data_IF_761640206206
#
_entry.id   IF_761640206206
#
_cell.length_a   1.000
_cell.length_b   1.000
_cell.length_c   1.000
_cell.angle_alpha   90.00
_cell.angle_beta   90.00
_cell.angle_gamma   90.00
#
_symmetry.space_group_name_H-M   'P 1'
#
loop_
_entity.id
_entity.type
_entity.pdbx_description
1 polymer ?
#
# COMPACT_ATOMS: atom_id res chain seq x y z
N UNK A 1 48.46 -0.08 7.90
CA UNK A 1 47.19 -0.52 7.63
C UNK A 1 45.85 0.17 7.70
N UNK A 2 45.80 0.37 6.00
CA UNK A 2 44.89 1.56 5.57
C UNK A 2 43.17 0.94 6.02
N UNK A 3 42.56 1.31 6.81
CA UNK A 3 41.07 0.84 6.86
C UNK A 3 40.45 1.42 5.64
N UNK A 4 39.88 0.35 4.58
CA UNK A 4 39.36 0.82 3.83
C UNK A 4 38.04 1.17 3.81
N UNK A 5 37.76 2.61 4.26
CA UNK A 5 36.09 2.75 4.95
C UNK A 5 35.31 2.07 3.88
N UNK A 6 34.88 1.15 4.34
CA UNK A 6 33.10 0.41 3.65
C UNK A 6 32.01 1.16 3.95
N UNK A 7 32.05 2.54 3.05
CA UNK A 7 30.91 3.00 2.96
C UNK A 7 29.54 2.22 2.30
N UNK A 8 28.96 1.61 3.40
CA UNK A 8 27.41 1.14 2.93
C UNK A 8 26.68 2.20 2.19
N UNK A 9 27.04 2.55 1.56
CA UNK A 9 26.28 3.33 0.25
C UNK A 9 24.51 2.66 0.15
N UNK A 10 23.89 3.61 1.13
CA UNK A 10 22.10 3.62 1.08
C UNK A 10 22.15 2.82 -0.33
N UNK A 11 20.99 1.96 -0.65
CA UNK A 11 20.59 1.45 -2.35
C UNK A 11 19.67 2.78 -2.25
N UNK A 12 19.59 2.62 -3.67
CA UNK A 12 19.39 3.99 -4.16
C UNK A 12 18.76 3.56 -5.73
N UNK A 13 18.10 4.35 -6.47
CA UNK A 13 17.69 4.17 -7.39
C UNK A 13 17.12 5.53 -8.21
N UNK A 14 17.82 5.79 -9.67
CA UNK A 14 17.20 6.94 -9.96
C UNK A 14 16.02 6.65 -11.01
N UNK A 15 15.15 7.44 -10.75
CA UNK A 15 13.55 7.33 -11.67
C UNK A 15 12.98 8.63 -11.47
N UNK A 16 13.06 8.91 -12.88
CA UNK A 16 11.69 9.93 -13.46
C UNK A 16 12.44 11.55 -12.74
N UNK A 17 13.62 11.56 -12.64
CA UNK A 17 14.34 12.70 -12.20
C UNK A 17 14.16 12.78 -10.65
N UNK A 18 13.95 11.32 -9.81
CA UNK A 18 14.02 11.50 -8.53
C UNK A 18 15.09 10.02 -7.88
N UNK A 19 15.87 10.33 -6.73
CA UNK A 19 16.51 9.14 -6.02
C UNK A 19 15.30 8.50 -5.38
N UNK A 20 15.43 7.35 -5.84
CA UNK A 20 14.39 6.46 -4.85
C UNK A 20 15.39 5.63 -3.91
N UNK A 21 15.32 5.67 -2.66
CA UNK A 21 15.99 4.49 -1.44
C UNK A 21 15.04 3.46 -1.66
N UNK A 22 15.72 2.13 -1.28
CA UNK A 22 14.86 0.87 -1.17
C UNK A 22 16.07 -0.35 -0.40
N UNK A 23 15.01 -1.22 0.52
CA UNK A 23 15.82 -2.18 0.91
C UNK A 23 15.51 -3.21 0.18
N UNK A 24 16.40 -4.21 0.40
CA UNK A 24 16.23 -5.73 -0.79
C UNK A 24 16.95 -6.58 0.24
N UNK A 25 15.91 -7.26 0.73
CA UNK A 25 16.16 -8.71 2.08
C UNK A 25 16.10 -10.12 1.31
N UNK A 26 17.03 -10.96 1.51
CA UNK A 26 16.83 -12.03 1.14
C UNK A 26 17.01 -12.64 -0.02
N UNK A 27 16.47 -13.99 -0.65
CA UNK A 27 16.99 -14.14 -2.24
C UNK A 27 15.74 -15.14 -2.04
N UNK A 28 15.25 -15.02 -3.38
CA UNK A 28 14.93 -15.75 -4.31
C UNK A 28 13.30 -15.21 -5.12
N UNK A 29 12.00 -16.32 -5.08
CA UNK A 29 11.26 -14.81 -5.80
C UNK A 29 10.70 -13.36 -5.46
N UNK A 30 10.89 -12.46 -6.23
CA UNK A 30 10.29 -11.16 -5.65
C UNK A 30 9.43 -11.47 -5.23
N UNK A 31 9.09 -10.32 -4.20
CA UNK A 31 7.73 -9.15 -3.49
C UNK A 31 8.32 -8.02 -3.50
N UNK A 32 7.48 -7.25 -3.87
CA UNK A 32 7.73 -6.07 -4.16
C UNK A 32 6.58 -5.21 -3.30
N UNK A 33 6.86 -4.24 -2.16
CA UNK A 33 6.23 -3.68 -1.44
C UNK A 33 6.06 -2.18 -1.70
N UNK A 34 5.10 -1.39 -2.04
CA UNK A 34 4.54 -0.20 -2.15
C UNK A 34 3.51 0.51 -0.95
N UNK A 35 4.23 1.21 -0.05
CA UNK A 35 3.97 1.70 1.08
C UNK A 35 2.65 3.00 1.30
N UNK A 36 2.06 3.13 2.32
CA UNK A 36 0.53 4.02 2.40
C UNK A 36 1.55 5.51 2.67
N UNK A 37 -0.11 6.08 2.69
CA UNK A 37 0.66 7.34 3.03
C UNK A 37 0.39 7.81 4.30
N UNK A 38 1.35 8.26 5.23
CA UNK A 38 2.70 9.25 4.72
C UNK A 38 3.62 8.44 4.63
N UNK A 39 3.97 7.75 5.20
CA UNK A 39 4.35 6.02 5.72
C UNK A 39 5.95 6.15 4.00
N UNK A 40 6.36 4.85 4.80
CA UNK A 40 7.96 4.51 4.10
C UNK A 40 8.38 3.17 4.01
N UNK A 41 9.18 2.27 2.97
CA UNK A 41 9.71 0.98 3.43
C UNK A 41 9.45 0.44 4.79
N UNK A 42 9.51 1.09 5.79
CA UNK A 42 9.94 0.86 7.23
C UNK A 42 8.34 0.33 7.79
N UNK A 43 7.55 0.45 7.38
CA UNK A 43 5.98 0.01 7.49
C UNK A 43 5.91 -1.21 7.00
N UNK A 44 6.48 -2.05 6.21
CA UNK A 44 6.41 -3.22 5.89
C UNK A 44 7.91 -4.27 6.17
N UNK A 45 8.60 -3.90 7.31
CA UNK A 45 9.67 -4.76 8.11
C UNK A 45 9.00 -5.74 8.25
N UNK A 46 8.42 -6.17 9.18
CA UNK A 46 7.48 -7.19 9.68
C UNK A 46 6.96 -8.30 8.55
N UNK A 47 6.56 -7.89 7.36
CA UNK A 47 6.14 -9.11 6.45
C UNK A 47 7.78 -8.80 5.82
N UNK A 48 8.36 -8.21 5.31
CA UNK A 48 9.80 -8.52 4.87
C UNK A 48 10.47 -9.26 5.60
N UNK A 49 11.05 -9.10 6.69
CA UNK A 49 11.25 -10.25 7.67
C UNK A 49 11.06 -11.25 7.82
N UNK A 50 9.47 -11.59 7.44
CA UNK A 50 9.19 -12.32 8.06
C UNK A 50 8.81 -13.70 6.75
N UNK A 51 9.05 -12.82 5.36
CA UNK A 51 8.84 -13.77 3.64
C UNK A 51 10.39 -14.01 3.57
N UNK A 52 11.19 -12.83 3.72
CA UNK A 52 12.62 -13.19 3.77
C UNK A 52 13.52 -14.08 4.57
N UNK A 53 13.11 -14.56 5.67
CA UNK A 53 13.33 -15.99 6.45
C UNK A 53 12.83 -17.04 5.85
N UNK A 54 11.85 -16.87 4.86
CA UNK A 54 11.62 -18.08 4.07
C UNK A 54 11.52 -18.45 2.81
N UNK A 55 12.85 -16.93 2.30
CA UNK A 55 13.18 -17.62 1.00
C UNK A 55 13.03 -16.64 -0.12
N UNK A 56 12.18 -15.73 0.33
CA UNK A 56 11.88 -14.91 -0.75
C UNK A 56 12.55 -13.77 -0.97
N UNK A 57 12.54 -12.88 -1.69
CA UNK A 57 13.29 -11.70 -1.99
C UNK A 57 12.40 -10.31 -1.97
N UNK A 58 12.77 -9.77 -0.70
CA UNK A 58 11.66 -8.55 -0.07
C UNK A 58 12.51 -7.25 -0.44
N UNK A 59 11.30 -6.55 -1.93
CA UNK A 59 12.39 -5.13 -2.10
C UNK A 59 11.11 -4.44 -1.84
N UNK A 60 10.93 -3.35 -0.66
CA UNK A 60 10.47 -2.05 -0.26
C UNK A 60 11.48 -0.78 -0.82
N UNK A 61 10.65 0.25 -1.56
CA UNK A 61 11.11 1.35 -1.82
C UNK A 61 10.26 2.45 -0.99
N UNK A 62 10.90 3.35 -0.92
CA UNK A 62 10.29 5.03 -0.28
C UNK A 62 9.45 5.37 -1.55
N UNK A 63 8.80 5.80 -1.45
CA UNK A 63 7.70 6.27 -2.86
C UNK A 63 8.41 8.19 -2.68
N UNK A 64 8.61 8.47 -3.74
CA UNK A 64 8.99 10.13 -4.03
C UNK A 64 8.52 11.38 -3.36
N UNK A 65 9.26 11.85 -2.56
CA UNK A 65 8.24 12.62 -1.62
C UNK A 65 8.95 12.38 -0.32
N UNK A 66 8.77 10.59 0.07
CA UNK A 66 8.75 9.75 1.20
C UNK A 66 10.05 9.33 1.77
N UNK A 67 10.18 9.38 3.01
CA UNK A 67 11.19 8.91 3.59
C UNK A 67 12.84 9.09 3.38
N UNK A 68 13.61 8.64 2.66
CA UNK A 68 14.84 8.63 2.30
C UNK A 68 15.14 8.92 0.95
N UNK A 69 14.21 9.05 0.10
CA UNK A 69 13.81 9.46 -1.06
C UNK A 69 13.80 10.82 -1.60
N UNK A 70 14.42 11.32 -2.79
CA UNK A 70 14.15 12.88 -3.25
C UNK A 70 12.82 13.37 -2.86
N UNK A 71 12.68 14.47 -2.37
CA UNK A 71 11.71 15.34 -2.10
C UNK A 71 11.27 16.32 -3.42
N UNK A 72 10.92 16.10 -4.14
CA UNK A 72 10.91 17.04 -5.66
C UNK A 72 9.41 17.63 -5.16
N UNK A 73 9.49 18.94 -5.80
CA UNK A 73 8.29 19.95 -5.73
C UNK A 73 7.04 18.90 -6.68
N UNK A 74 7.49 18.51 -7.90
CA UNK A 74 6.66 17.83 -9.22
C UNK A 74 6.36 16.19 -8.81
N UNK A 75 5.51 15.62 -9.30
CA UNK A 75 5.45 14.37 -9.76
C UNK A 75 4.75 13.60 -8.53
N UNK A 76 4.69 14.27 -7.59
CA UNK A 76 3.77 13.16 -6.75
C UNK A 76 2.43 13.15 -6.88
N UNK A 77 2.04 12.14 -7.86
CA UNK A 77 1.13 11.78 -8.62
C UNK A 77 0.99 10.09 -8.71
N UNK A 78 -0.12 9.85 -8.97
CA UNK A 78 -0.50 8.30 -9.01
C UNK A 78 0.34 7.98 -10.21
N UNK A 79 0.26 8.41 -11.77
CA UNK A 79 0.89 8.22 -12.46
C UNK A 79 2.52 8.15 -12.56
N UNK A 80 3.31 9.32 -11.86
CA UNK A 80 4.24 9.38 -11.64
C UNK A 80 5.07 7.98 -10.56
N UNK A 81 4.37 7.58 -9.47
CA UNK A 81 4.51 7.00 -8.62
C UNK A 81 4.27 5.33 -9.42
N UNK A 82 3.48 5.16 -10.39
CA UNK A 82 3.46 3.91 -10.89
C UNK A 82 4.92 3.79 -11.64
N UNK A 83 5.12 4.92 -12.45
CA UNK A 83 6.31 4.95 -13.59
C UNK A 83 7.59 4.96 -12.94
N UNK A 84 7.75 5.39 -11.45
CA UNK A 84 8.65 4.93 -10.21
C UNK A 84 8.97 3.95 -10.02
N UNK A 85 7.81 2.87 -9.66
CA UNK A 85 7.78 1.50 -9.29
C UNK A 85 7.94 0.71 -10.58
N UNK A 86 8.28 1.10 -12.11
CA UNK A 86 8.24 0.41 -12.99
C UNK A 86 9.77 0.48 -13.37
N UNK A 87 10.39 1.39 -12.33
CA UNK A 87 12.11 1.80 -12.68
C UNK A 87 12.83 0.72 -11.53
N UNK A 88 12.29 0.09 -10.29
CA UNK A 88 12.51 0.12 -9.25
C UNK A 88 12.19 -1.69 -10.02
N UNK A 89 11.38 -1.98 -10.38
CA UNK A 89 11.07 -3.75 -11.29
C UNK A 89 11.87 -3.62 -12.46
N UNK A 90 12.61 -2.63 -12.81
CA UNK A 90 13.55 -2.73 -14.42
C UNK A 90 14.61 -2.91 -13.99
N UNK A 91 14.91 -2.14 -12.74
CA UNK A 91 16.48 -1.56 -12.96
C UNK A 91 17.07 -2.78 -11.84
N UNK A 92 16.32 -3.39 -10.99
CA UNK A 92 16.74 -4.46 -10.60
C UNK A 92 16.33 -5.87 -11.22
N UNK A 93 16.30 -5.73 -12.34
CA UNK A 93 15.29 -7.16 -13.25
C UNK A 93 14.73 -8.17 -12.55
N UNK A 94 13.31 -7.78 -11.77
CA UNK A 94 12.54 -8.31 -11.33
C UNK A 94 11.65 -9.07 -12.07
N UNK A 95 11.47 -10.57 -12.12
CA UNK A 95 10.56 -10.94 -12.78
C UNK A 95 9.71 -12.14 -12.23
N UNK A 96 8.52 -11.91 -12.49
CA UNK A 96 7.71 -12.93 -11.86
C UNK A 96 7.43 -13.24 -10.03
N UNK A 97 7.09 -11.41 -10.38
CA UNK A 97 6.94 -10.67 -8.90
C UNK A 97 6.18 -10.81 -8.17
N UNK A 98 5.59 -10.45 -6.63
CA UNK A 98 4.58 -10.44 -6.61
C UNK A 98 4.64 -8.78 -5.52
N UNK A 99 3.73 -8.00 -6.50
CA UNK A 99 3.28 -6.87 -6.26
C UNK A 99 1.93 -6.57 -4.87
N UNK A 100 2.41 -6.05 -3.51
CA UNK A 100 1.41 -5.85 -2.06
C UNK A 100 1.79 -4.23 -2.10
N UNK A 101 0.73 -4.08 -2.05
CA UNK A 101 0.10 -2.81 -2.24
C UNK A 101 -0.49 -2.10 -0.70
N UNK A 102 0.04 -1.38 0.22
CA UNK A 102 -0.73 -0.83 0.97
C UNK A 102 -1.53 0.34 1.01
N UNK A 103 -2.94 0.58 1.01
CA UNK A 103 -3.57 2.17 1.26
C UNK A 103 -2.96 2.81 -0.04
N UNK A 104 -2.28 3.82 -0.04
CA UNK A 104 -1.90 4.50 -1.52
C UNK A 104 -0.99 3.66 -2.48
N UNK A 105 -0.03 2.60 -1.77
CA UNK A 105 0.53 2.19 -2.77
C UNK A 105 -0.33 0.63 -3.29
N UNK A 106 -1.49 0.56 -2.62
CA UNK A 106 -2.29 -0.35 -3.65
C UNK A 106 -2.95 0.16 -5.38
N UNK A 107 -2.91 1.55 -4.80
CA UNK A 107 -3.33 2.28 -6.05
C UNK A 107 -1.69 2.85 -7.06
N UNK A 108 -1.01 2.64 -6.07
CA UNK A 108 0.24 2.28 -6.87
C UNK A 108 0.61 1.07 -7.90
N UNK A 109 0.29 0.15 -7.32
CA UNK A 109 0.41 -0.88 -8.06
C UNK A 109 -0.55 -1.27 -8.88
N UNK A 110 -1.64 -1.08 -8.68
CA UNK A 110 -3.04 -0.74 -9.77
C UNK A 110 -2.31 0.10 -11.21
N UNK A 111 -2.02 1.44 -10.66
CA UNK A 111 -1.94 1.93 -11.99
C UNK A 111 -0.63 1.44 -12.29
N UNK A 112 0.36 1.19 -11.79
CA UNK A 112 1.71 0.04 -12.73
C UNK A 112 0.81 -0.55 -13.55
N UNK A 113 0.11 -1.93 -13.24
CA UNK A 113 -0.44 -2.47 -14.02
C UNK A 113 -1.42 -1.94 -15.15
N UNK A 114 -2.06 -0.83 -14.78
CA UNK A 114 -2.58 -0.12 -15.67
C UNK A 114 -2.00 0.41 -17.13
N UNK A 115 -0.61 0.60 -16.65
CA UNK A 115 -0.04 1.51 -17.38
C UNK A 115 1.29 0.54 -18.30
N UNK A 116 1.61 -0.62 -17.20
CA UNK A 116 3.07 -1.53 -18.26
C UNK A 116 2.38 -2.86 -17.93
N UNK A 117 1.30 -2.96 -17.70
CA UNK A 117 0.78 -4.77 -17.46
C UNK A 117 1.21 -5.59 -17.09
N UNK A 118 0.71 -6.98 -16.75
CA UNK A 118 1.66 -7.60 -16.01
C UNK A 118 2.66 -9.09 -16.31
N UNK A 119 3.51 -8.24 -17.31
CA UNK A 119 4.35 -9.39 -17.97
C UNK A 119 5.34 -9.74 -16.69
N UNK A 120 5.94 -9.04 -15.99
CA UNK A 120 6.58 -9.26 -14.64
C UNK A 120 6.06 -9.67 -13.50
N UNK A 121 4.92 -9.31 -13.52
CA UNK A 121 3.69 -10.09 -12.44
C UNK A 121 3.45 -11.42 -12.37
N UNK A 122 3.76 -11.86 -11.21
CA UNK A 122 2.79 -13.00 -10.80
C UNK A 122 1.85 -13.15 -10.04
N UNK A 123 1.73 -12.00 -9.14
CA UNK A 123 0.36 -12.15 -8.17
C UNK A 123 0.61 -10.56 -8.09
N UNK A 124 -1.05 -10.29 -7.20
CA UNK A 124 -0.87 -8.79 -6.67
C UNK A 124 -1.65 -9.27 -5.01
N UNK A 125 -0.92 -8.12 -4.34
CA UNK A 125 -1.68 -8.09 -3.06
C UNK A 125 -2.37 -6.70 -2.79
N UNK A 126 -3.65 -6.63 -2.47
CA UNK A 126 -4.11 -5.21 -1.88
C UNK A 126 -4.30 -5.15 -0.74
N UNK A 127 -4.00 -4.27 -0.16
CA UNK A 127 -4.10 -4.30 1.73
C UNK A 127 -4.75 -2.63 2.14
N UNK A 128 -5.96 -2.83 2.65
CA UNK A 128 -6.57 -1.87 2.91
C UNK A 128 -6.66 -0.69 1.92
N UNK A 129 -6.43 -0.97 0.51
CA UNK A 129 -5.79 -0.14 -1.15
C UNK A 129 -6.71 0.73 -1.35
N UNK A 130 -6.85 1.61 -1.69
CA UNK A 130 -7.69 2.97 -2.04
C UNK A 130 -8.32 2.72 -3.39
N UNK A 131 -7.82 2.08 -4.36
CA UNK A 131 -8.64 1.67 -5.58
C UNK A 131 -9.94 1.35 -5.13
N UNK A 132 -10.86 1.36 -6.08
CA UNK A 132 -10.99 2.04 -7.64
C UNK A 132 -10.99 3.35 -7.23
N UNK A 133 -11.44 4.09 -6.68
CA UNK A 133 -11.51 5.75 -6.13
C UNK A 133 -12.47 6.12 -4.67
N UNK A 134 -11.52 6.96 -4.06
CA UNK A 134 -11.60 7.15 -2.62
C UNK A 134 -12.87 8.11 -3.31
N UNK A 135 -12.90 9.27 -3.81
CA UNK A 135 -13.56 10.70 -3.86
C UNK A 135 -15.14 9.72 -3.91
N UNK A 136 -16.18 10.68 -3.56
CA UNK A 136 -17.43 10.28 -3.85
C UNK A 136 -17.91 11.00 -5.13
N UNK A 137 -18.85 9.62 -6.12
CA UNK A 137 -18.55 10.50 -7.66
C UNK A 137 -20.51 9.47 -7.60
N UNK A 138 -20.50 10.16 -8.50
CA UNK A 138 -21.35 9.10 -9.35
C UNK A 138 -21.36 7.91 -9.29
N UNK A 139 -20.47 7.47 -9.96
CA UNK A 139 -19.77 5.77 -9.76
C UNK A 139 -19.42 5.28 -8.70
N UNK A 140 -19.20 6.26 -7.40
CA UNK A 140 -19.00 5.47 -6.36
C UNK A 140 -19.48 6.72 -5.23
N UNK A 141 -20.55 6.56 -4.77
CA UNK A 141 -21.75 7.09 -3.99
C UNK A 141 -21.44 6.87 -2.63
N UNK A 142 -20.76 6.04 -2.13
CA UNK A 142 -20.05 5.30 -0.98
C UNK A 142 -18.24 5.83 -0.74
N UNK A 143 -18.02 7.14 -1.67
CA UNK A 143 -16.87 7.45 -1.81
C UNK A 143 -17.04 8.58 -0.47
N UNK A 144 -15.99 9.02 0.11
CA UNK A 144 -15.75 10.16 0.33
C UNK A 144 -15.61 11.34 0.07
N UNK A 145 -16.42 12.25 0.68
CA UNK A 145 -16.67 14.08 0.12
C UNK A 145 -15.29 14.68 -0.29
N UNK A 146 -15.40 15.13 -1.16
CA UNK A 146 -13.89 16.26 -1.64
C UNK A 146 -13.67 16.90 -0.48
N UNK A 147 -14.66 17.55 0.86
CA UNK A 147 -14.31 18.35 1.58
C UNK A 147 -13.55 18.00 3.18
N UNK A 148 -13.65 16.45 2.98
CA UNK A 148 -12.64 15.59 3.71
C UNK A 148 -11.57 15.75 3.54
N UNK A 149 -10.90 15.54 2.41
CA UNK A 149 -9.77 15.37 1.99
C UNK A 149 -9.11 16.92 1.48
N UNK A 150 -10.42 18.25 1.45
CA UNK A 150 -9.34 19.26 2.03
C UNK A 150 -9.52 19.82 3.27
N UNK A 151 -10.21 19.09 4.21
CA UNK A 151 -9.79 19.41 5.37
C UNK A 151 -8.84 18.67 6.13
N UNK A 152 -8.04 17.36 5.52
CA UNK A 152 -7.20 17.14 5.03
C UNK A 152 -5.76 17.70 5.19
N UNK A 153 -6.15 18.12 3.81
CA UNK A 153 -4.97 19.19 2.91
C UNK A 153 -4.75 20.53 4.20
N UNK A 154 -5.68 21.12 4.76
CA UNK A 154 -5.70 22.12 5.75
C UNK A 154 -4.66 21.78 6.90
N UNK A 155 -5.04 20.62 7.37
CA UNK A 155 -4.33 20.22 8.53
C UNK A 155 -2.95 19.70 7.94
N UNK A 156 -2.51 19.61 7.42
CA UNK A 156 -1.26 19.03 6.91
C UNK A 156 -0.56 20.57 6.99
N UNK A 157 -1.28 21.57 6.24
CA UNK A 157 -0.58 22.85 6.07
C UNK A 157 -0.30 23.30 7.74
N UNK A 158 -1.86 23.30 8.37
CA UNK A 158 -1.67 24.21 9.61
C UNK A 158 -0.60 23.48 10.79
N UNK A 159 -0.31 22.43 11.14
CA UNK A 159 0.37 21.61 11.88
C UNK A 159 0.51 20.00 11.16
N UNK A 160 1.45 19.59 10.49
CA UNK A 160 1.58 18.16 9.99
C UNK A 160 2.20 17.24 11.31
N UNK A 161 2.61 17.73 12.12
CA UNK A 161 3.01 16.89 13.21
C UNK A 161 2.01 16.66 14.50
N UNK A 162 1.21 17.46 14.46
CA UNK A 162 0.24 17.23 15.18
C UNK A 162 -0.94 16.10 14.91
N UNK A 163 -1.16 16.76 13.48
CA UNK A 163 -1.87 16.00 12.80
C UNK A 163 -1.47 14.08 12.25
N UNK A 164 -0.02 14.11 11.86
CA UNK A 164 0.42 13.09 11.98
C UNK A 164 -0.08 12.03 13.82
N UNK A 165 0.15 12.84 14.46
CA UNK A 165 -0.60 12.21 15.63
C UNK A 165 -1.92 11.63 16.15
N UNK A 166 -2.68 12.66 15.61
CA UNK A 166 -4.23 12.59 15.68
C UNK A 166 -4.33 11.29 14.48
N UNK A 167 -3.86 11.26 13.51
CA UNK A 167 -4.17 10.28 12.25
C UNK A 167 -3.73 8.81 12.90
N UNK A 168 -2.99 8.88 13.62
CA UNK A 168 -2.41 7.41 14.25
C UNK A 168 -3.51 6.66 14.96
N UNK A 169 -4.54 7.55 15.64
CA UNK A 169 -5.73 7.20 16.15
C UNK A 169 -6.45 6.41 15.68
N UNK A 170 -7.12 6.52 14.37
CA UNK A 170 -7.77 5.89 14.15
C UNK A 170 -7.44 4.84 13.08
N UNK A 171 -5.92 5.31 12.28
CA UNK A 171 -5.30 4.67 11.35
C UNK A 171 -4.98 3.18 12.33
N UNK A 172 -4.83 2.72 13.81
CA UNK A 172 -5.14 1.86 14.20
C UNK A 172 -5.39 1.39 14.84
N UNK A 173 -6.92 2.11 14.88
CA UNK A 173 -8.09 1.32 15.90
C UNK A 173 -7.46 1.88 17.15
N UNK A 174 -6.78 2.92 17.55
CA UNK A 174 -6.03 3.23 18.98
C UNK A 174 -7.26 3.59 20.02
N UNK A 175 -8.10 4.54 19.28
CA UNK A 175 -9.66 5.12 19.83
C UNK A 175 -10.58 4.02 19.51
N UNK A 176 -10.47 2.52 19.81
CA UNK A 176 -11.47 1.35 19.90
C UNK A 176 -11.55 0.96 21.10
N UNK A 177 -12.42 0.34 22.01
CA UNK A 177 -12.45 0.01 23.26
C UNK A 177 -11.55 -1.42 23.21
N UNK A 178 -10.48 -1.80 23.76
CA UNK A 178 -9.45 -2.81 24.19
C UNK A 178 -8.23 -2.90 23.17
N UNK A 179 -8.28 -2.14 22.42
CA UNK A 179 -6.97 -1.72 21.36
C UNK A 179 -5.97 -2.16 22.25
N UNK A 180 -5.00 -3.22 21.40
CA UNK A 180 -3.57 -3.24 22.55
C UNK A 180 -2.53 -2.54 21.51
N UNK A 181 -2.88 -2.17 20.98
CA UNK A 181 -1.61 -0.80 19.81
C UNK A 181 -0.71 -0.42 20.30
N UNK A 182 0.74 -0.30 21.09
CA UNK A 182 1.34 0.39 21.69
C UNK A 182 1.80 1.98 21.46
N UNK A 183 2.24 2.31 21.96
CA UNK A 183 2.32 3.60 22.05
C UNK A 183 3.74 3.81 20.80
N UNK A 184 4.47 3.26 21.03
CA UNK A 184 5.83 3.17 20.07
C UNK A 184 4.92 3.30 18.84
N UNK A 185 4.22 2.39 18.37
CA UNK A 185 3.45 2.09 16.86
C UNK A 185 3.33 3.55 16.49
N UNK A 186 2.80 4.13 17.38
CA UNK A 186 2.05 5.68 17.17
C UNK A 186 3.17 6.70 16.77
N UNK A 187 4.36 6.28 17.10
CA UNK A 187 5.30 7.14 17.07
C UNK A 187 6.34 6.74 16.50
N UNK A 188 6.26 5.65 15.82
CA UNK A 188 7.16 4.82 14.49
C UNK A 188 5.78 5.78 13.20
N UNK A 189 4.41 6.12 13.63
CA UNK A 189 3.70 6.40 12.22
C UNK A 189 4.36 7.78 11.92
N UNK A 190 4.01 8.35 13.25
CA UNK A 190 4.51 10.03 13.53
C UNK A 190 5.90 10.38 12.95
N UNK A 191 7.16 9.46 13.11
CA UNK A 191 8.70 9.60 12.66
C UNK A 191 8.26 9.81 11.16
N UNK A 192 7.67 8.27 10.61
CA UNK A 192 7.29 8.21 9.55
C UNK A 192 6.42 9.27 8.38
N UNK A 193 5.98 9.89 9.51
CA UNK A 193 4.79 10.91 8.58
C UNK A 193 5.54 12.11 8.76
N UNK A 194 6.93 12.45 9.60
CA UNK A 194 7.85 13.46 9.59
C UNK A 194 8.74 13.30 8.92
N UNK A 195 9.06 11.96 8.26
CA UNK A 195 9.99 12.01 7.14
C UNK A 195 9.37 12.50 5.73
N UNK A 196 8.21 12.14 5.45
CA UNK A 196 7.37 12.78 4.52
C UNK A 196 7.68 14.15 4.37
N UNK A 197 8.57 14.11 2.94
CA UNK A 197 8.66 15.70 2.76
C UNK A 197 7.31 16.58 2.47
N UNK A 198 7.26 18.04 2.92
CA UNK A 198 6.29 18.51 2.72
C UNK A 198 5.34 18.54 1.13
N UNK A 199 5.97 18.87 0.15
CA UNK A 199 5.56 18.32 -0.99
C UNK A 199 4.66 17.41 -1.44
N UNK A 200 5.45 16.00 -0.78
CA UNK A 200 4.96 14.93 -1.02
C UNK A 200 3.44 14.99 -0.08
N UNK A 201 3.92 14.96 1.40
CA UNK A 201 2.71 14.94 2.15
C UNK A 201 1.54 15.47 1.79
N UNK A 202 1.34 16.90 0.84
CA UNK A 202 0.35 17.74 0.75
C UNK A 202 -0.02 16.97 -0.62
N UNK A 203 0.79 17.18 -2.00
CA UNK A 203 0.29 16.59 -3.19
C UNK A 203 -0.29 14.81 -3.48
N UNK A 204 0.24 14.23 -2.53
CA UNK A 204 -0.40 13.05 -2.25
C UNK A 204 -1.37 12.62 -2.30
N UNK A 205 -2.15 13.46 -1.70
CA UNK A 205 -3.71 13.68 -1.10
C UNK A 205 -4.03 13.49 -2.68
N UNK A 206 -4.51 14.34 -3.10
CA UNK A 206 -4.89 14.82 -4.35
C UNK A 206 -4.51 12.78 -5.23
N UNK A 207 -3.44 12.73 -5.50
CA UNK A 207 -3.33 11.40 -6.05
C UNK A 207 -3.95 10.43 -5.13
N UNK A 208 -3.85 10.26 -3.93
CA UNK A 208 -4.71 8.92 -3.75
C UNK A 208 -6.35 9.57 -3.20
N UNK A 209 -6.57 10.33 -3.73
CA UNK A 209 -8.00 10.33 -3.28
C UNK A 209 -8.78 10.41 -4.14
N UNK A 210 -8.29 11.13 -5.40
CA UNK A 210 -8.86 11.54 -6.92
C UNK A 210 -9.12 10.96 -7.92
N UNK A 211 -7.50 10.24 -7.85
CA UNK A 211 -7.43 9.31 -8.81
C UNK A 211 -8.37 8.10 -9.29
N UNK A 212 -8.99 7.97 -10.48
CA UNK A 212 -9.82 6.83 -11.08
C UNK A 212 -8.89 5.41 -10.91
N UNK A 213 -8.77 4.50 -10.82
CA UNK A 213 -8.31 3.08 -11.44
C UNK A 213 -9.23 1.57 -11.90
N UNK A 214 -10.57 2.46 -11.87
CA UNK A 214 -11.53 1.52 -12.42
C UNK A 214 -11.15 0.55 -13.32
N UNK A 215 -10.55 1.61 -14.31
CA UNK A 215 -9.76 0.96 -15.68
C UNK A 215 -8.66 0.12 -15.39
N UNK A 216 -8.02 0.45 -14.40
CA UNK A 216 -6.81 -0.18 -13.88
C UNK A 216 -6.76 -1.63 -13.48
N UNK A 217 -7.80 -1.50 -12.45
CA UNK A 217 -8.30 -2.70 -11.62
C UNK A 217 -8.76 -4.04 -12.76
N UNK A 218 -9.42 -3.23 -13.58
CA UNK A 218 -10.17 -4.60 -14.79
C UNK A 218 -8.77 -5.10 -15.78
N UNK A 219 -7.87 -4.10 -15.57
CA UNK A 219 -6.55 -5.15 -16.56
C UNK A 219 -5.42 -5.78 -15.60
N UNK A 220 -6.32 -6.16 -14.55
CA UNK A 220 -5.24 -7.10 -13.45
C UNK A 220 -5.79 -8.79 -14.14
N UNK A 221 -5.33 -9.55 -14.54
CA UNK A 221 -5.07 -10.35 -15.40
C UNK A 221 -4.48 -12.19 -14.05
N UNK A 222 -3.77 -11.21 -13.31
CA UNK A 222 -2.96 -12.06 -12.41
C UNK A 222 -4.15 -12.56 -11.08
N UNK A 223 -3.52 -13.76 -10.14
CA UNK A 223 -4.26 -13.46 -9.21
C UNK A 223 -4.00 -13.05 -8.38
N UNK A 224 -5.17 -12.65 -7.45
CA UNK A 224 -5.08 -10.99 -6.78
C UNK A 224 -5.59 -11.69 -5.55
N UNK A 225 -5.31 -10.98 -4.58
CA UNK A 225 -5.81 -10.96 -3.35
C UNK A 225 -5.72 -9.43 -2.87
N UNK A 226 -7.38 -9.85 -1.94
CA UNK A 226 -7.59 -8.08 -1.23
C UNK A 226 -7.80 -8.04 0.16
N UNK A 227 -7.01 -7.75 1.03
CA UNK A 227 -7.41 -8.02 2.92
C UNK A 227 -7.72 -6.70 2.98
N UNK A 228 -9.07 -6.36 3.75
CA UNK A 228 -9.40 -5.31 4.06
C UNK A 228 -9.64 -5.48 5.36
N UNK A 229 -10.17 -4.46 6.65
CA UNK A 229 -10.32 -4.40 7.81
C UNK A 229 -12.25 -4.20 7.55
N UNK A 230 -12.81 -4.41 8.25
CA UNK A 230 -14.16 -3.77 8.35
C UNK A 230 -14.57 -2.59 9.11
N UNK A 231 -13.38 -2.36 10.21
CA UNK A 231 -13.34 -1.38 10.81
C UNK A 231 -12.26 -0.36 10.47
N UNK A 232 -12.20 -0.38 8.87
CA UNK A 232 -11.30 0.77 8.44
C UNK A 232 -11.73 2.02 8.85
N UNK A 233 -10.87 2.95 9.46
CA UNK A 233 -11.43 4.29 9.26
C UNK A 233 -10.80 5.46 8.17
N UNK A 234 -10.21 4.83 7.62
CA UNK A 234 -9.07 5.80 6.61
C UNK A 234 -9.78 5.44 5.11
N UNK A 235 -9.93 4.56 4.72
CA UNK A 235 -10.66 3.65 3.42
C UNK A 235 -11.83 2.86 3.74
N UNK A 236 -12.92 3.58 3.74
CA UNK A 236 -14.17 2.50 3.77
C UNK A 236 -14.08 1.35 2.75
N UNK A 237 -14.43 0.25 3.65
CA UNK A 237 -14.02 -0.77 2.58
C UNK A 237 -15.12 -1.10 1.77
N UNK A 238 -16.49 -0.39 1.55
CA UNK A 238 -17.58 -0.41 0.71
C UNK A 238 -17.36 0.36 -0.39
N UNK A 239 -16.32 1.76 0.12
CA UNK A 239 -15.96 2.27 -1.40
C UNK A 239 -14.48 1.82 -1.81
N UNK A 240 -14.25 0.66 -1.56
CA UNK A 240 -12.84 0.46 -1.81
C UNK A 240 -12.67 -1.22 -2.09
N UNK A 241 -12.07 -2.11 -1.38
CA UNK A 241 -12.02 -4.00 -1.39
C UNK A 241 -13.52 -4.28 -1.80
N UNK A 242 -14.62 -3.83 -1.56
CA UNK A 242 -16.10 -4.69 -2.11
C UNK A 242 -16.04 -3.86 -3.27
N UNK A 243 -15.29 -2.91 -4.26
CA UNK A 243 -15.97 -2.50 -5.58
C UNK A 243 -14.49 -3.01 -6.12
N UNK A 244 -13.17 -3.06 -5.91
CA UNK A 244 -12.15 -3.59 -6.60
C UNK A 244 -11.98 -5.59 -6.10
N UNK A 245 -12.83 -6.13 -5.39
CA UNK A 245 -12.69 -7.43 -5.63
C UNK A 245 -13.93 -8.20 -7.02
N UNK A 246 -14.77 -6.40 -7.05
CA UNK A 246 -15.29 -7.17 -8.24
C UNK A 246 -15.18 -6.62 -9.82
N UNK A 247 -14.16 -5.72 -9.74
CA UNK A 247 -13.13 -5.41 -10.56
C UNK A 247 -12.30 -6.31 -10.99
N UNK A 248 -11.51 -6.53 -10.16
CA UNK A 248 -10.50 -7.97 -10.20
C UNK A 248 -10.98 -9.23 -10.48
N UNK A 249 -10.72 -9.73 -11.76
CA UNK A 249 -11.21 -10.99 -12.26
C UNK A 249 -11.28 -12.32 -11.37
N UNK A 250 -9.75 -12.54 -10.79
CA UNK A 250 -9.16 -13.29 -10.08
C UNK A 250 -8.91 -13.22 -9.19
N UNK A 251 -9.95 -12.28 -8.13
CA UNK A 251 -9.68 -11.90 -6.59
C UNK A 251 -10.37 -12.48 -5.75
N UNK A 252 -9.43 -12.59 -4.60
CA UNK A 252 -9.93 -13.15 -3.54
C UNK A 252 -9.97 -11.81 -2.42
N UNK A 253 -11.27 -12.07 -2.06
CA UNK A 253 -11.35 -11.13 -0.91
C UNK A 253 -11.58 -11.58 0.62
N UNK A 254 -10.55 -11.12 1.54
CA UNK A 254 -10.43 -11.58 2.60
C UNK A 254 -10.98 -10.45 3.52
N UNK A 255 -11.92 -10.60 4.55
CA UNK A 255 -12.33 -9.26 5.02
C UNK A 255 -11.84 -9.65 6.80
N UNK A 256 -11.28 -8.93 7.29
CA UNK A 256 -10.76 -9.19 8.56
C UNK A 256 -11.69 -8.42 9.61
N UNK A 257 -12.32 -8.95 10.34
CA UNK A 257 -13.51 -8.42 11.21
C UNK A 257 -12.80 -7.05 12.14
N UNK A 258 -13.13 -6.57 12.79
CA UNK A 258 -12.83 -5.59 14.08
C UNK A 258 -11.24 -4.60 13.27
N UNK A 259 -11.14 -5.40 12.38
CA UNK A 259 -9.62 -4.68 11.75
C UNK A 259 -9.36 -3.18 11.45
N UNK A 260 -8.36 -2.42 11.71
CA UNK A 260 -8.11 -1.19 11.09
C UNK A 260 -7.02 -1.00 10.00
N UNK A 261 -7.31 0.47 9.55
CA UNK A 261 -6.78 0.27 8.13
C UNK A 261 -5.04 -0.10 8.36
N UNK A 262 -4.46 -0.03 9.53
CA UNK A 262 -2.70 -0.19 10.11
C UNK A 262 -3.02 -1.56 10.37
N UNK A 263 -3.98 -2.66 9.56
CA UNK A 263 -3.39 -3.92 10.25
C UNK A 263 -2.50 -5.00 9.63
N UNK A 264 -1.58 -4.54 8.37
CA UNK A 264 -0.53 -5.00 8.31
C UNK A 264 0.86 -5.24 9.48
N UNK A 265 0.29 -4.05 10.88
CA UNK A 265 1.60 -3.94 11.99
C UNK A 265 0.49 -4.29 13.31
N UNK A 266 -0.79 -3.58 12.98
CA UNK A 266 -1.54 -4.05 13.88
C UNK A 266 -2.33 -5.97 14.27
N UNK A 267 -2.29 -6.65 13.27
CA UNK A 267 -2.52 -7.95 13.01
C UNK A 267 -1.55 -8.75 12.42
N UNK A 268 0.05 -8.22 12.26
CA UNK A 268 0.82 -8.57 11.19
C UNK A 268 1.15 -10.19 11.31
N UNK A 269 1.51 -11.33 12.62
CA UNK A 269 1.13 -12.55 12.49
C UNK A 269 -0.46 -13.33 11.14
N UNK A 270 -1.13 -12.58 11.07
CA UNK A 270 -2.41 -12.81 10.48
C UNK A 270 -2.27 -12.61 9.47
N UNK A 271 -1.73 -11.30 9.32
CA UNK A 271 -1.47 -10.77 7.47
C UNK A 271 -0.18 -11.82 6.59
N UNK A 272 0.70 -11.70 7.71
CA UNK A 272 2.13 -12.35 7.33
C UNK A 272 1.72 -14.12 6.13
N UNK A 273 0.86 -14.49 7.34
CA UNK A 273 0.49 -16.05 7.29
C UNK A 273 -0.51 -15.76 5.96
N UNK A 274 -1.10 -15.05 5.72
CA UNK A 274 -1.97 -15.01 4.72
C UNK A 274 -1.42 -14.58 3.18
N UNK A 275 -0.41 -13.73 3.45
CA UNK A 275 0.69 -13.10 2.34
C UNK A 275 0.85 -14.77 2.29
N UNK A 276 2.05 -15.19 2.45
CA UNK A 276 2.95 -16.10 3.20
C UNK A 276 1.64 -17.77 1.78
N UNK A 277 0.67 -17.57 2.53
CA UNK A 277 -0.14 -18.96 1.84
C UNK A 277 -0.85 -18.57 0.58
N UNK A 278 -0.81 -17.32 0.45
CA UNK A 278 -1.19 -16.96 -1.11
C UNK A 278 -0.07 -17.03 -2.31
N UNK A 279 0.94 -16.20 -1.81
CA UNK A 279 2.72 -16.69 -2.50
C UNK A 279 2.59 -17.98 -2.99
N UNK A 280 2.24 -19.29 -1.97
CA UNK A 280 2.19 -20.31 -2.23
C UNK A 280 1.36 -20.82 -2.93
N UNK A 281 0.36 -20.62 -3.29
CA UNK A 281 -0.98 -20.54 -4.04
C UNK A 281 -1.94 -21.88 -2.85
N UNK A 282 -1.75 -21.51 -2.03
CA UNK A 282 -2.54 -22.73 -0.65
C UNK A 282 -3.84 -21.48 -0.28
N UNK A 283 -3.95 -20.48 -0.99
CA UNK A 283 -4.82 -19.86 -0.19
C UNK A 283 -5.61 -19.67 -2.19
N UNK A 284 -7.14 -20.16 -1.95
CA UNK A 284 -8.04 -20.24 -3.27
C UNK A 284 -9.08 -19.78 -2.66
N UNK A 285 -9.68 -19.38 -3.95
CA UNK A 285 -10.75 -18.60 -4.17
C UNK A 285 -12.13 -19.59 -3.25
N UNK A 286 -12.84 -19.62 -2.20
CA UNK A 286 -13.74 -19.90 -1.66
C UNK A 286 -15.10 -20.41 -3.35
N UNK A 287 -15.17 -21.30 -3.35
CA UNK A 287 -16.19 -22.07 -4.21
C UNK A 287 -16.99 -20.85 -3.69
N UNK A 288 -17.75 -19.86 -4.85
CA UNK A 288 -19.02 -19.06 -4.75
C UNK A 288 -20.08 -20.28 -4.51
N UNK A 289 -20.36 -20.56 -3.78
CA UNK A 289 -21.79 -21.21 -3.03
C UNK A 289 -22.37 -20.89 -3.50
N UNK A 290 -23.73 -21.25 -4.49
CA UNK A 290 -24.71 -20.22 -4.92
C UNK A 290 -25.45 -20.77 -4.30
N UNK A 291 -25.96 -19.65 -3.73
CA UNK A 291 -27.50 -20.08 -2.33
C UNK A 291 -28.71 -20.51 -3.83
N UNK A 292 -28.91 -21.62 -3.34
CA UNK A 292 -30.63 -22.42 -3.84
C UNK A 292 -31.42 -21.12 -3.91
N UNK A 293 -31.64 -20.76 -4.81
CA UNK A 293 -32.77 -20.01 -5.15
C UNK A 293 -34.30 -20.75 -4.09
N UNK A 294 -34.67 -19.98 -3.19
CA UNK A 294 -35.68 -20.87 -2.44
C UNK A 294 -37.08 -20.17 -4.01
N UNK A 295 -37.58 -21.33 -4.11
CA UNK A 295 -39.21 -21.31 -5.15
C UNK A 295 -40.21 -20.37 -4.27
N UNK A 296 -40.86 -19.43 -5.21
CA UNK A 296 -41.61 -18.51 -4.73
C UNK A 296 -42.70 -19.59 -3.71
#
# INVERSE_FOLDING_TARGET
MGYSEVFFEMAKIQANGAELYYKDWGKGQPVVFSHGWPLSSDAFEDQMFYLASRGYRCIAHDRRGHGRSSQPWEGNNMDTYADDLNEVITKLNLENAVLVGHSTGGGEVARYIGRYGTRRVAKVVLISAVPPLMLKTESNPNGTPIEAFNQIRSAVLADRSQFWKDLSMPFFGYNRPGTKVSEGVRESFWLQGMMCGFPGAYFCIKAFSETDQTEDLKKIDVPTLILHGDDDQIVPIVASAMLSSKLVKNAILKIYPGAPHGMPITLKDKVNADLLAFIQGKLMPSEKTASPMQPA
#
